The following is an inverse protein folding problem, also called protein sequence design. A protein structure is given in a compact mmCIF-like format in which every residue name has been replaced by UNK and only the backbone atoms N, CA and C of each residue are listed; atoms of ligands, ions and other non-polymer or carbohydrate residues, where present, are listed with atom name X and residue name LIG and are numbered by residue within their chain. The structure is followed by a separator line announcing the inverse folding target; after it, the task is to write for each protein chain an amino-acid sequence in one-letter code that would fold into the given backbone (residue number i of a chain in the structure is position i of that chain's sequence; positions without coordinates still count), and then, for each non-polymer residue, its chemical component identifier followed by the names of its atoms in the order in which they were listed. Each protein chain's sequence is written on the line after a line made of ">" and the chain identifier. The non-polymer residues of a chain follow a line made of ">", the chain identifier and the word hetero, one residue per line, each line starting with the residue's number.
data_IF_084350957518
#
_entry.id   IF_084350957518
#
_cell.length_a   1.000
_cell.length_b   1.000
_cell.length_c   1.000
_cell.angle_alpha   90.00
_cell.angle_beta   90.00
_cell.angle_gamma   90.00
#
_symmetry.space_group_name_H-M   'P 1'
#
loop_
_entity.id
_entity.type
_entity.pdbx_description
1 polymer ?
#
# COMPACT_ATOMS: atom_id res chain seq x y z
N UNK A 1 30.45 -31.64 -44.47
CA UNK A 1 29.14 -31.87 -44.50
C UNK A 1 29.24 -32.84 -43.90
N UNK A 2 28.54 -32.98 -42.65
CA UNK A 2 28.03 -34.22 -41.90
C UNK A 2 26.78 -34.40 -40.76
N UNK A 3 26.10 -34.86 -41.18
CA UNK A 3 24.29 -34.27 -40.53
C UNK A 3 24.49 -34.68 -39.38
N UNK A 4 24.05 -34.08 -38.45
CA UNK A 4 23.92 -34.62 -36.96
C UNK A 4 21.79 -34.90 -36.92
N UNK A 5 21.81 -35.96 -36.66
CA UNK A 5 20.20 -36.40 -36.67
C UNK A 5 19.31 -35.74 -35.02
N UNK A 6 18.21 -35.44 -35.45
CA UNK A 6 17.44 -35.70 -34.39
C UNK A 6 17.28 -37.00 -33.39
N UNK A 7 17.13 -36.80 -32.09
CA UNK A 7 16.72 -37.63 -31.02
C UNK A 7 15.82 -36.45 -30.28
N UNK A 8 14.59 -36.72 -30.62
CA UNK A 8 13.44 -36.59 -29.68
C UNK A 8 13.06 -37.85 -28.96
N UNK A 9 13.42 -38.13 -27.61
CA UNK A 9 12.12 -39.05 -27.10
C UNK A 9 11.06 -38.78 -26.24
N UNK A 10 10.05 -39.01 -26.75
CA UNK A 10 9.26 -39.16 -26.14
C UNK A 10 8.83 -39.21 -24.94
N UNK A 11 8.60 -38.96 -23.82
CA UNK A 11 8.31 -39.30 -22.21
C UNK A 11 6.66 -39.35 -21.84
N UNK A 12 6.22 -40.69 -22.25
CA UNK A 12 4.85 -41.22 -21.59
C UNK A 12 4.32 -40.60 -20.60
N UNK A 13 2.93 -40.34 -20.49
CA UNK A 13 2.45 -39.72 -19.10
C UNK A 13 2.74 -41.21 -18.63
N UNK A 14 2.45 -41.35 -17.55
CA UNK A 14 2.05 -42.66 -16.51
C UNK A 14 2.29 -42.29 -15.23
N UNK A 15 0.78 -41.86 -14.40
CA UNK A 15 0.41 -42.17 -12.79
C UNK A 15 0.23 -41.14 -12.06
N UNK A 16 -1.07 -40.65 -11.63
CA UNK A 16 -1.55 -40.34 -10.79
C UNK A 16 -1.07 -40.77 -9.57
N UNK A 17 -0.88 -39.87 -8.29
CA UNK A 17 -0.77 -39.82 -7.18
C UNK A 17 -1.13 -38.99 -5.98
N UNK A 18 -2.51 -39.19 -5.94
CA UNK A 18 -2.93 -38.16 -5.06
C UNK A 18 -2.31 -38.33 -3.30
N UNK A 19 -2.01 -37.17 -3.28
CA UNK A 19 -1.24 -36.61 -1.45
C UNK A 19 -2.00 -35.50 -1.48
N UNK A 20 -3.20 -35.05 -1.39
CA UNK A 20 -3.16 -33.72 -0.74
C UNK A 20 -3.06 -33.77 0.86
N UNK A 21 -2.27 -33.41 1.21
CA UNK A 21 -2.11 -32.93 3.22
C UNK A 21 -2.48 -31.71 3.34
N UNK A 22 -3.73 -31.58 3.13
CA UNK A 22 -4.46 -30.39 3.89
C UNK A 22 -3.53 -29.76 5.82
N UNK A 23 -2.45 -29.01 5.57
CA UNK A 23 -2.10 -28.15 6.76
C UNK A 23 -2.64 -28.20 7.21
N UNK A 24 -3.61 -28.08 8.05
CA UNK A 24 -4.02 -27.38 9.02
C UNK A 24 -3.60 -26.48 10.13
N UNK A 25 -3.52 -25.41 10.20
CA UNK A 25 -3.19 -24.55 11.37
C UNK A 25 -3.97 -24.91 12.20
N UNK A 26 -3.89 -24.89 13.35
CA UNK A 26 -4.35 -24.79 14.94
C UNK A 26 -4.06 -23.54 14.98
N UNK A 27 -4.65 -22.90 15.49
CA UNK A 27 -5.02 -21.39 16.10
C UNK A 27 -4.94 -21.46 17.73
N UNK A 28 -3.66 -21.10 18.31
CA UNK A 28 -3.85 -21.09 19.57
C UNK A 28 -4.71 -20.41 20.26
N UNK A 29 -5.89 -21.01 20.89
CA UNK A 29 -6.86 -20.87 21.89
C UNK A 29 -5.93 -19.50 22.82
N UNK A 30 -6.72 -18.30 22.45
CA UNK A 30 -6.90 -17.11 23.42
C UNK A 30 -7.39 -17.50 24.83
N UNK A 31 -6.88 -17.86 25.99
CA UNK A 31 -7.55 -17.93 27.03
C UNK A 31 -7.96 -16.47 27.25
N UNK A 32 -9.26 -16.41 27.68
CA UNK A 32 -10.31 -15.56 28.65
C UNK A 32 -10.19 -15.20 30.21
N UNK A 33 -9.23 -14.66 30.01
CA UNK A 33 -9.06 -13.42 31.84
C UNK A 33 -10.27 -13.26 32.53
N UNK A 34 -11.24 -13.95 33.36
CA UNK A 34 -11.86 -13.96 34.74
C UNK A 34 -13.01 -12.49 34.42
N UNK A 35 -14.27 -12.82 34.87
CA UNK A 35 -15.03 -12.48 35.08
C UNK A 35 -15.05 -11.79 36.56
N UNK A 36 -14.64 -10.23 36.19
CA UNK A 36 -14.71 -9.70 37.75
C UNK A 36 -15.97 -9.01 37.54
N UNK A 37 -17.00 -8.87 37.99
CA UNK A 37 -18.10 -8.18 38.11
C UNK A 37 -17.85 -7.02 38.76
N UNK A 38 -17.87 -5.99 38.49
CA UNK A 38 -18.38 -4.74 38.44
C UNK A 38 -19.69 -4.10 37.66
N UNK A 39 -20.76 -3.62 39.11
CA UNK A 39 -22.06 -3.79 38.64
C UNK A 39 -22.40 -2.16 37.49
N UNK A 40 -22.62 -2.48 36.95
CA UNK A 40 -23.14 -1.08 35.78
C UNK A 40 -23.72 -0.25 36.25
N UNK A 41 -24.14 0.92 37.32
CA UNK A 41 -25.10 1.41 37.73
C UNK A 41 -25.94 2.19 36.47
N UNK A 42 -27.56 1.97 36.44
CA UNK A 42 -28.22 2.32 35.69
C UNK A 42 -28.90 3.84 35.99
N UNK A 43 -28.35 4.30 34.62
CA UNK A 43 -28.63 5.96 34.60
C UNK A 43 -30.41 6.05 33.90
N UNK A 44 -31.32 5.15 34.64
CA UNK A 44 -32.64 5.51 34.85
C UNK A 44 -32.99 6.15 35.36
N UNK A 45 -33.26 6.90 36.32
CA UNK A 45 -34.21 7.38 37.36
C UNK A 45 -34.84 8.66 36.88
N UNK A 46 -36.30 8.39 36.49
CA UNK A 46 -36.67 9.80 36.09
C UNK A 46 -37.26 10.86 37.21
N UNK A 47 -36.66 10.80 38.39
CA UNK A 47 -36.87 11.85 39.54
C UNK A 47 -35.66 12.81 39.47
N UNK A 48 -35.23 12.98 39.01
CA UNK A 48 -33.63 14.06 39.16
C UNK A 48 -34.29 15.01 38.16
N UNK A 49 -35.22 16.17 38.56
CA UNK A 49 -35.43 17.77 38.03
C UNK A 49 -34.86 18.18 38.66
N UNK A 50 -33.93 19.24 37.73
CA UNK A 50 -33.29 20.47 38.28
C UNK A 50 -34.40 21.23 38.87
N UNK A 51 -34.49 21.87 40.27
CA UNK A 51 -35.42 23.09 40.53
C UNK A 51 -35.11 24.23 39.63
N UNK A 52 -36.78 24.79 39.14
CA UNK A 52 -36.54 26.17 38.36
C UNK A 52 -36.06 27.30 39.04
N UNK A 53 -35.80 27.64 38.16
CA UNK A 53 -34.86 29.12 38.61
C UNK A 53 -36.14 30.47 38.31
N UNK A 54 -36.48 31.25 39.25
CA UNK A 54 -37.82 32.17 39.52
C UNK A 54 -37.70 33.20 38.58
N UNK A 55 -38.83 33.53 37.56
CA UNK A 55 -39.06 35.04 36.56
C UNK A 55 -38.38 35.72 37.22
N UNK A 56 -37.55 36.49 36.70
CA UNK A 56 -37.71 37.90 37.14
C UNK A 56 -38.34 38.60 35.76
N UNK A 57 -39.83 39.12 36.17
CA UNK A 57 -41.00 40.19 35.21
C UNK A 57 -40.08 41.28 35.53
N UNK A 58 -39.49 41.67 33.92
CA UNK A 58 -39.02 42.61 33.81
C UNK A 58 -40.79 43.30 32.76
N UNK A 59 -41.56 44.34 33.74
CA UNK A 59 -42.97 44.68 32.69
C UNK A 59 -42.41 46.32 31.65
N UNK A 60 -41.95 46.37 30.84
CA UNK A 60 -41.59 46.90 29.77
C UNK A 60 -43.07 47.48 29.56
N UNK A 61 -43.12 49.28 29.28
CA UNK A 61 -44.34 49.61 29.44
C UNK A 61 -44.07 49.70 27.68
N UNK A 62 -46.01 48.79 27.30
CA UNK A 62 -46.26 49.27 25.53
C UNK A 62 -46.46 50.41 25.49
N UNK A 63 -45.64 51.15 24.81
CA UNK A 63 -46.01 52.36 23.55
C UNK A 63 -46.35 51.64 22.03
N UNK A 64 -47.27 51.67 21.76
CA UNK A 64 -48.18 51.95 19.79
C UNK A 64 -47.47 52.26 19.67
N UNK A 65 -46.45 51.98 18.68
CA UNK A 65 -46.26 52.60 17.81
C UNK A 65 -46.45 52.11 15.74
N UNK A 66 -47.62 52.87 15.82
CA UNK A 66 -47.88 52.40 14.13
C UNK A 66 -46.84 52.63 13.22
N UNK A 67 -46.04 51.86 12.96
CA UNK A 67 -45.47 51.84 11.78
C UNK A 67 -45.94 52.07 10.20
N UNK A 68 -45.77 53.30 9.66
CA UNK A 68 -46.27 53.67 8.38
C UNK A 68 -45.34 52.62 7.29
N UNK A 69 -46.12 51.68 7.18
CA UNK A 69 -45.07 50.77 6.07
C UNK A 69 -45.54 51.30 4.54
N UNK A 70 -44.33 52.12 4.18
CA UNK A 70 -44.21 52.58 2.74
C UNK A 70 -43.73 51.45 1.93
N UNK A 71 -44.25 50.59 1.52
CA UNK A 71 -44.04 49.00 0.42
C UNK A 71 -43.14 49.84 -0.51
N UNK A 72 -41.94 49.95 -0.16
CA UNK A 72 -41.27 49.89 -1.49
C UNK A 72 -41.07 48.74 -1.84
N UNK A 73 -41.37 49.13 -3.53
CA UNK A 73 -41.34 47.86 -4.60
C UNK A 73 -40.11 47.03 -4.54
N UNK A 74 -40.44 45.76 -4.17
CA UNK A 74 -39.22 44.61 -3.59
C UNK A 74 -38.80 44.34 -4.97
N UNK A 75 -37.73 45.08 -5.97
CA UNK A 75 -36.76 44.52 -7.17
C UNK A 75 -36.46 43.32 -6.88
N UNK A 76 -37.16 42.33 -7.41
CA UNK A 76 -36.08 40.43 -7.59
C UNK A 76 -34.84 40.94 -7.23
N UNK A 77 -33.92 40.94 -6.80
CA UNK A 77 -32.81 40.67 -6.86
C UNK A 77 -32.33 38.91 -7.11
N UNK A 78 -31.95 38.86 -8.19
CA UNK A 78 -31.58 37.86 -8.95
C UNK A 78 -30.47 37.40 -8.50
N UNK A 79 -30.56 37.26 -7.20
CA UNK A 79 -28.56 36.47 -6.93
C UNK A 79 -28.46 35.43 -7.42
N UNK A 80 -28.07 35.91 -8.69
CA UNK A 80 -27.26 35.32 -9.78
C UNK A 80 -25.95 34.88 -8.42
N UNK A 81 -26.07 33.64 -8.15
CA UNK A 81 -25.34 32.62 -7.07
C UNK A 81 -23.69 32.73 -8.29
N UNK A 82 -22.63 33.06 -7.93
CA UNK A 82 -21.54 33.48 -8.73
C UNK A 82 -20.68 32.28 -8.56
N UNK A 83 -20.96 31.97 -10.27
CA UNK A 83 -20.76 30.85 -10.97
C UNK A 83 -18.67 31.17 -10.67
N UNK A 84 -18.62 30.69 -9.67
CA UNK A 84 -16.92 30.29 -9.34
C UNK A 84 -16.13 29.61 -10.17
N UNK A 85 -16.14 29.85 -11.70
CA UNK A 85 -16.05 28.61 -12.39
C UNK A 85 -14.13 28.59 -12.36
N UNK A 86 -14.06 27.77 -11.59
CA UNK A 86 -12.69 27.31 -11.25
C UNK A 86 -12.09 26.57 -11.57
N UNK A 87 -10.61 26.57 -12.07
CA UNK A 87 -10.12 25.54 -12.98
C UNK A 87 -10.49 24.11 -12.78
N UNK A 88 -10.19 23.12 -12.92
CA UNK A 88 -10.26 21.76 -12.27
C UNK A 88 -8.61 21.78 -12.14
N UNK A 89 -8.32 21.22 -10.89
CA UNK A 89 -7.07 21.28 -9.88
C UNK A 89 -7.26 19.90 -9.21
N UNK A 90 -5.87 19.14 -9.05
CA UNK A 90 -6.11 18.16 -7.99
C UNK A 90 -5.70 18.79 -6.60
N UNK A 91 -6.40 18.41 -5.57
CA UNK A 91 -6.41 19.20 -4.35
C UNK A 91 -5.35 17.68 -3.26
N UNK A 92 -6.05 16.47 -3.22
CA UNK A 92 -5.31 15.76 -2.94
C UNK A 92 -4.32 14.74 -4.11
N UNK A 93 -3.06 14.82 -4.27
CA UNK A 93 -2.07 13.73 -4.88
C UNK A 93 -2.94 12.19 -4.43
N UNK A 94 -2.25 11.09 -5.00
CA UNK A 94 -2.62 9.21 -4.37
C UNK A 94 -0.70 9.59 -3.79
N UNK A 95 -0.54 8.81 -3.00
CA UNK A 95 0.44 8.40 -2.44
C UNK A 95 0.49 7.34 -2.29
N UNK A 96 2.17 6.69 -2.98
CA UNK A 96 2.60 5.32 -2.80
C UNK A 96 3.16 4.70 -1.88
N UNK A 97 3.15 3.56 -1.40
CA UNK A 97 3.36 2.63 -0.32
C UNK A 97 4.97 1.53 -0.09
N UNK A 98 5.28 1.31 0.34
CA UNK A 98 5.97 0.47 0.92
C UNK A 98 5.40 -0.98 1.93
N UNK A 99 5.21 -2.02 1.75
CA UNK A 99 4.44 -3.26 2.41
C UNK A 99 5.67 -4.12 2.79
N UNK A 100 5.73 -4.76 4.17
CA UNK A 100 6.65 -5.75 4.71
C UNK A 100 5.76 -6.92 4.99
N UNK A 101 4.65 -6.91 4.18
CA UNK A 101 3.78 -8.52 4.33
C UNK A 101 2.82 -8.50 3.08
N UNK A 102 2.50 -9.43 2.65
CA UNK A 102 1.28 -9.29 1.86
C UNK A 102 0.29 -9.49 2.55
N UNK A 103 -1.13 -9.35 2.07
CA UNK A 103 -2.38 -9.65 2.65
C UNK A 103 -3.02 -8.46 2.74
N UNK A 104 -2.28 -7.45 2.60
CA UNK A 104 -2.90 -6.18 2.94
C UNK A 104 -3.61 -5.28 1.93
N UNK A 105 -4.37 -4.24 1.92
CA UNK A 105 -4.76 -3.32 0.67
C UNK A 105 -4.24 -2.09 1.26
N UNK A 106 -3.81 -1.16 -0.16
CA UNK A 106 -3.59 -0.20 -0.24
C UNK A 106 -4.74 0.95 -0.88
N UNK A 107 -4.94 2.21 -0.42
CA UNK A 107 -5.74 3.03 -1.34
C UNK A 107 -5.18 4.52 -1.80
N UNK A 108 -5.46 4.23 -3.02
CA UNK A 108 -4.99 5.72 -3.86
C UNK A 108 -6.18 6.19 -4.00
N UNK A 109 -6.13 7.64 -2.73
CA UNK A 109 -6.95 8.94 -3.08
C UNK A 109 -7.14 9.71 -3.51
N UNK A 110 -7.72 10.78 -5.01
CA UNK A 110 -7.15 11.79 -5.14
C UNK A 110 -8.20 12.77 -4.99
N UNK A 111 -8.23 13.99 -4.76
CA UNK A 111 -9.19 15.03 -4.11
C UNK A 111 -9.05 15.79 -5.40
N UNK A 112 -9.78 16.28 -6.09
CA UNK A 112 -10.21 17.52 -7.10
C UNK A 112 -10.82 18.75 -6.45
N UNK A 113 -10.56 20.18 -6.95
CA UNK A 113 -11.33 21.31 -6.32
C UNK A 113 -11.62 22.00 -7.82
N UNK A 114 -12.48 22.50 -7.97
CA UNK A 114 -12.94 23.47 -9.21
C UNK A 114 -13.45 22.47 -10.76
N UNK A 115 -13.55 22.87 -11.46
CA UNK A 115 -14.21 21.94 -13.01
C UNK A 115 -15.78 21.82 -12.76
N UNK A 116 -16.44 21.34 -13.83
CA UNK A 116 -17.73 21.05 -13.27
C UNK A 116 -17.66 19.73 -13.30
N UNK A 117 -19.02 19.65 -12.29
CA UNK A 117 -19.03 17.89 -12.31
C UNK A 117 -20.15 17.34 -12.70
N UNK A 118 -20.40 16.19 -13.06
CA UNK A 118 -19.60 15.05 -12.38
C UNK A 118 -18.21 14.99 -12.98
N UNK A 119 -17.42 14.47 -11.95
CA UNK A 119 -16.30 13.94 -12.59
C UNK A 119 -15.78 12.37 -13.06
N UNK A 120 -15.24 11.96 -13.68
CA UNK A 120 -14.77 11.17 -13.71
C UNK A 120 -13.27 10.38 -13.93
N UNK A 121 -12.89 9.04 -13.26
CA UNK A 121 -11.95 9.08 -13.24
C UNK A 121 -11.37 7.76 -13.74
N UNK A 122 -10.06 7.57 -14.49
CA UNK A 122 -9.24 6.46 -14.97
C UNK A 122 -8.20 6.24 -14.71
N UNK A 123 -7.71 5.31 -14.18
CA UNK A 123 -6.46 4.62 -13.70
C UNK A 123 -5.83 3.71 -14.30
N UNK A 124 -4.40 3.91 -14.36
CA UNK A 124 -3.37 4.01 -15.54
C UNK A 124 -2.70 3.24 -14.96
N UNK A 125 -1.69 2.45 -14.98
CA UNK A 125 -0.20 1.98 -14.53
C UNK A 125 0.48 2.01 -15.97
N UNK A 126 2.20 2.44 -15.74
CA UNK A 126 3.33 2.39 -16.93
C UNK A 126 3.56 1.28 -17.80
N UNK A 127 3.34 0.63 -18.47
CA UNK A 127 4.05 -0.91 -18.68
C UNK A 127 5.01 -0.22 -20.04
N UNK A 128 6.13 -0.41 -19.27
CA UNK A 128 7.27 0.21 -20.53
C UNK A 128 7.03 1.57 -20.66
N UNK A 129 6.84 2.00 -22.07
CA UNK A 129 6.44 2.64 -23.08
C UNK A 129 4.93 3.71 -22.93
N UNK A 130 4.05 2.32 -22.61
CA UNK A 130 2.05 2.42 -22.89
C UNK A 130 1.61 2.43 -21.57
N UNK A 131 0.52 3.36 -21.55
CA UNK A 131 -0.49 3.50 -20.34
C UNK A 131 -1.50 2.31 -20.71
N UNK A 132 -1.49 1.52 -19.98
CA UNK A 132 -2.60 0.66 -19.83
C UNK A 132 -3.71 0.99 -18.59
N UNK A 133 -4.86 0.75 -19.38
CA UNK A 133 -6.12 1.10 -18.36
C UNK A 133 -6.20 -0.25 -17.09
N UNK A 134 -6.43 0.48 -15.81
CA UNK A 134 -6.60 -0.19 -14.71
C UNK A 134 -7.97 -0.45 -14.45
N UNK A 135 -8.29 -2.38 -14.64
CA UNK A 135 -10.00 -2.55 -14.75
C UNK A 135 -10.10 -3.22 -13.20
N UNK A 136 -11.36 -3.93 -13.01
CA UNK A 136 -11.92 -3.97 -11.46
C UNK A 136 -11.64 -5.28 -11.54
N UNK A 137 -10.99 -6.18 -10.86
CA UNK A 137 -10.44 -7.37 -10.84
C UNK A 137 -10.08 -8.01 -9.62
N UNK A 138 -9.37 -8.86 -9.26
CA UNK A 138 -8.99 -9.49 -8.34
C UNK A 138 -7.68 -8.48 -7.06
N UNK A 139 -7.27 -7.65 -8.16
CA UNK A 139 -6.02 -7.32 -7.36
C UNK A 139 -6.14 -5.99 -7.59
N UNK A 140 -7.39 -4.97 -7.78
CA UNK A 140 -8.07 -3.76 -8.24
C UNK A 140 -9.02 -3.87 -7.98
N UNK A 141 -9.58 -2.67 -7.20
CA UNK A 141 -11.07 -2.51 -7.29
C UNK A 141 -11.62 -0.90 -7.05
N UNK A 142 -12.57 -0.67 -7.97
CA UNK A 142 -12.47 0.68 -7.61
C UNK A 142 -12.04 2.00 -8.74
N UNK A 143 -11.82 0.85 -9.58
CA UNK A 143 -11.21 1.67 -10.89
C UNK A 143 -11.63 2.62 -11.57
N UNK A 144 -12.83 3.09 -11.45
CA UNK A 144 -13.33 3.96 -12.09
C UNK A 144 -13.71 5.07 -11.03
N UNK A 145 -13.58 5.28 -10.34
CA UNK A 145 -13.40 6.28 -9.15
C UNK A 145 -12.59 6.92 -8.25
N UNK A 146 -12.54 7.58 -7.37
CA UNK A 146 -11.27 8.94 -6.88
C UNK A 146 -10.63 8.22 -5.76
N UNK A 147 -10.74 6.89 -5.79
CA UNK A 147 -10.25 5.71 -4.97
C UNK A 147 -9.87 4.70 -5.65
N UNK A 148 -8.95 4.28 -6.18
CA UNK A 148 -8.20 3.01 -6.54
C UNK A 148 -8.08 1.93 -5.52
N UNK A 149 -8.35 0.67 -4.83
CA UNK A 149 -7.92 -0.21 -4.38
C UNK A 149 -7.29 -1.24 -4.41
N UNK A 150 -5.97 -1.14 -4.33
CA UNK A 150 -5.02 -2.87 -5.22
C UNK A 150 -4.68 -3.54 -3.47
N UNK A 151 -4.89 -4.60 -4.17
CA UNK A 151 -4.21 -5.78 -3.18
C UNK A 151 -3.17 -5.74 -3.24
N UNK A 152 -2.03 -5.88 -2.11
CA UNK A 152 -0.81 -6.53 -1.87
C UNK A 152 -0.82 -7.90 -1.54
N UNK A 153 -0.82 -8.52 -2.69
CA UNK A 153 -0.79 -9.95 -3.05
C UNK A 153 0.66 -9.97 -4.18
N UNK A 154 1.17 -11.14 -3.94
CA UNK A 154 3.06 -11.88 -4.17
C UNK A 154 1.72 -11.94 -5.98
N UNK A 155 1.22 -12.44 -6.49
CA UNK A 155 0.57 -12.40 -7.67
C UNK A 155 0.15 -11.12 -7.96
N UNK A 156 0.44 -10.20 -7.63
CA UNK A 156 -0.13 -8.54 -8.30
C UNK A 156 0.65 -8.22 -9.16
N UNK A 157 0.74 -8.08 -10.21
CA UNK A 157 1.25 -7.48 -10.99
C UNK A 157 1.70 -5.81 -11.43
N UNK A 158 0.58 -5.33 -10.59
CA UNK A 158 0.73 -3.47 -10.68
C UNK A 158 1.56 -3.08 -9.28
N UNK A 159 1.58 -3.96 -8.46
CA UNK A 159 3.12 -3.97 -7.26
C UNK A 159 4.07 -3.19 -8.38
N UNK A 160 5.07 -2.06 -7.95
CA UNK A 160 6.19 -1.96 -8.46
C UNK A 160 5.89 -0.92 -9.65
N UNK A 161 4.55 -1.17 -10.40
CA UNK A 161 4.33 -0.17 -11.47
C UNK A 161 4.36 1.28 -11.16
N UNK A 162 4.46 2.11 -12.26
CA UNK A 162 3.66 3.16 -11.84
C UNK A 162 2.80 3.18 -12.19
N UNK A 163 1.61 4.34 -11.15
CA UNK A 163 0.12 4.22 -11.38
C UNK A 163 0.02 5.68 -11.38
N UNK A 164 -0.98 6.23 -12.09
CA UNK A 164 -1.55 7.32 -11.63
C UNK A 164 -3.05 7.59 -12.43
N UNK A 165 -3.75 8.99 -12.43
CA UNK A 165 -5.17 8.93 -12.39
C UNK A 165 -5.64 10.08 -13.18
N UNK A 166 -6.05 10.33 -14.26
CA UNK A 166 -6.53 10.89 -15.27
C UNK A 166 -7.98 11.45 -14.78
N UNK A 167 -8.46 12.72 -14.76
CA UNK A 167 -9.79 12.89 -14.03
C UNK A 167 -10.27 13.89 -15.23
N UNK A 168 -11.49 13.91 -15.49
CA UNK A 168 -12.20 14.70 -16.29
C UNK A 168 -13.23 14.76 -16.28
N UNK A 169 -13.41 16.70 -16.19
CA UNK A 169 -14.92 16.77 -15.64
C UNK A 169 -16.05 16.62 -16.76
N UNK A 170 -16.95 17.19 -16.73
CA UNK A 170 -18.30 17.10 -17.17
C UNK A 170 -18.28 18.15 -18.62
N UNK A 171 -17.14 19.12 -18.67
CA UNK A 171 -17.26 19.87 -20.07
C UNK A 171 -15.74 19.28 -20.58
N UNK A 172 -15.23 18.37 -20.20
CA UNK A 172 -13.94 17.21 -20.73
C UNK A 172 -12.46 17.61 -20.75
N UNK A 173 -12.66 18.68 -19.72
CA UNK A 173 -11.29 19.53 -18.85
C UNK A 173 -10.77 18.15 -18.06
N UNK A 174 -9.31 17.86 -18.75
CA UNK A 174 -8.65 16.97 -17.88
C UNK A 174 -7.28 17.33 -17.09
N UNK A 175 -7.28 16.65 -15.87
CA UNK A 175 -6.03 16.86 -15.17
C UNK A 175 -5.62 15.31 -14.79
N UNK A 176 -4.57 15.22 -14.18
CA UNK A 176 -3.40 13.64 -14.36
C UNK A 176 -2.42 14.11 -13.33
N UNK A 177 -2.64 13.37 -12.21
CA UNK A 177 -2.51 13.15 -10.90
C UNK A 177 -0.19 12.98 -10.92
N UNK A 178 0.27 13.02 -10.00
CA UNK A 178 1.75 12.51 -10.17
C UNK A 178 1.08 10.68 -10.44
N UNK A 179 2.44 10.52 -10.90
CA UNK A 179 2.68 8.97 -10.68
C UNK A 179 3.42 8.42 -9.49
N UNK A 180 2.69 7.14 -8.54
CA UNK A 180 2.92 6.72 -7.37
C UNK A 180 3.27 5.63 -8.19
N UNK A 181 4.06 4.85 -6.58
CA UNK A 181 4.25 2.79 -6.89
C UNK A 181 3.95 2.60 -5.59
N UNK A 182 3.76 1.54 -5.58
CA UNK A 182 3.27 0.32 -4.66
C UNK A 182 4.01 -0.63 -4.62
N UNK A 183 4.52 -1.19 -3.36
CA UNK A 183 5.31 -1.98 -3.48
C UNK A 183 4.97 -3.18 -2.75
N UNK A 184 5.09 -4.70 -2.33
CA UNK A 184 4.97 -5.79 -1.59
C UNK A 184 6.01 -5.72 -0.81
N UNK A 185 6.48 -6.82 -0.31
CA UNK A 185 7.44 -7.11 0.69
C UNK A 185 8.85 -7.30 -0.19
N UNK A 186 9.91 -6.82 0.36
CA UNK A 186 11.51 -6.75 -0.59
C UNK A 186 12.05 -8.25 -0.52
N UNK A 187 11.95 -8.88 -1.72
CA UNK A 187 12.93 -10.21 -1.79
C UNK A 187 13.70 -10.43 -3.38
N UNK A 188 14.99 -10.94 -2.90
CA UNK A 188 15.94 -11.08 -3.60
C UNK A 188 16.53 -12.73 -3.60
N UNK A 189 16.28 -13.69 -3.93
CA UNK A 189 16.83 -14.81 -4.35
C UNK A 189 18.63 -14.82 -4.64
N UNK A 190 19.27 -14.90 -4.16
CA UNK A 190 20.80 -15.22 -4.17
C UNK A 190 21.25 -15.99 -5.22
N UNK A 191 21.45 -15.34 -6.47
CA UNK A 191 21.91 -15.83 -7.81
C UNK A 191 23.37 -16.73 -7.44
N UNK A 192 24.11 -15.91 -7.03
CA UNK A 192 25.77 -15.92 -6.68
C UNK A 192 26.18 -15.05 -6.05
N UNK A 193 27.49 -15.32 -5.47
CA UNK A 193 27.82 -14.43 -4.42
C UNK A 193 28.91 -14.04 -4.73
N UNK A 194 30.06 -13.30 -4.26
CA UNK A 194 31.39 -12.89 -4.37
C UNK A 194 31.62 -12.59 -2.84
N UNK A 195 33.47 -12.50 -2.21
CA UNK A 195 33.96 -12.38 -1.50
C UNK A 195 35.15 -11.22 -2.27
N UNK A 196 34.98 -10.16 -2.48
CA UNK A 196 36.15 -9.32 -3.08
C UNK A 196 36.87 -8.34 -2.05
N UNK A 197 38.08 -7.60 -1.68
CA UNK A 197 38.24 -7.17 -0.44
C UNK A 197 38.04 -7.40 1.18
N UNK A 198 37.50 -8.16 1.42
CA UNK A 198 36.70 -8.48 2.55
C UNK A 198 35.15 -7.89 2.54
N UNK A 199 34.64 -7.34 1.60
CA UNK A 199 33.23 -7.45 0.94
C UNK A 199 32.22 -8.39 0.62
N UNK A 200 31.40 -8.69 1.46
CA UNK A 200 30.53 -9.68 0.69
C UNK A 200 29.61 -9.11 -0.29
N UNK A 201 29.46 -9.50 -1.85
CA UNK A 201 28.56 -9.23 -2.18
C UNK A 201 27.58 -10.16 -2.83
N UNK A 202 26.21 -9.74 -2.64
CA UNK A 202 25.03 -10.93 -2.99
C UNK A 202 24.77 -10.81 -4.09
N UNK A 203 24.39 -11.44 -5.03
CA UNK A 203 24.41 -11.35 -6.52
C UNK A 203 23.01 -11.76 -6.71
N UNK A 204 21.62 -11.25 -7.37
CA UNK A 204 21.04 -11.99 -8.18
C UNK A 204 19.40 -10.76 -8.09
N UNK A 205 18.29 -10.99 -8.77
CA UNK A 205 17.31 -10.26 -9.29
C UNK A 205 16.45 -9.87 -8.24
N UNK A 206 15.94 -8.74 -8.35
CA UNK A 206 15.14 -8.67 -6.97
C UNK A 206 13.61 -9.04 -7.70
N UNK A 207 13.38 -9.93 -6.99
CA UNK A 207 11.76 -10.61 -7.25
C UNK A 207 10.39 -9.69 -6.44
N UNK A 208 10.46 -9.01 -5.89
CA UNK A 208 9.78 -7.65 -5.59
C UNK A 208 9.93 -6.96 -4.25
N UNK A 209 8.91 -5.95 -4.43
CA UNK A 209 9.31 -5.25 -3.45
C UNK A 209 10.59 -3.92 -3.50
N UNK A 210 11.13 -3.22 -2.66
CA UNK A 210 12.01 -1.74 -3.03
C UNK A 210 13.21 -2.16 -1.86
N UNK A 211 14.47 -2.29 -1.83
CA UNK A 211 15.65 -1.86 -0.99
C UNK A 211 15.94 -1.07 -1.62
N UNK A 212 16.36 0.30 -0.22
CA UNK A 212 17.18 0.93 0.01
C UNK A 212 18.79 1.07 0.74
N UNK A 213 19.86 1.79 -0.16
CA UNK A 213 20.83 1.53 0.44
C UNK A 213 21.28 2.46 1.82
N UNK A 214 21.85 1.11 2.94
CA UNK A 214 21.66 1.20 4.06
C UNK A 214 20.72 0.60 5.15
N UNK A 215 19.70 0.19 4.22
CA UNK A 215 18.55 -0.16 5.27
C UNK A 215 19.26 -2.00 5.50
N UNK A 216 18.30 -2.59 7.17
CA UNK A 216 18.78 -4.01 7.65
C UNK A 216 18.23 -4.44 6.63
N UNK A 217 18.99 -5.84 6.76
CA UNK A 217 18.53 -6.84 5.89
C UNK A 217 18.58 -8.61 6.47
N UNK A 218 18.05 -9.59 6.18
CA UNK A 218 17.96 -10.83 6.50
C UNK A 218 18.15 -11.50 5.30
N UNK A 219 19.03 -12.73 5.78
CA UNK A 219 18.99 -13.68 4.78
C UNK A 219 18.74 -15.25 5.01
N UNK A 220 17.48 -15.49 4.65
CA UNK A 220 16.69 -16.67 4.96
C UNK A 220 17.26 -17.91 3.87
N UNK A 221 17.69 -18.96 4.32
CA UNK A 221 17.61 -19.98 3.95
C UNK A 221 16.86 -21.77 4.83
N UNK A 222 15.94 -22.10 3.70
CA UNK A 222 15.25 -23.01 3.98
C UNK A 222 13.79 -22.41 4.94
N UNK A 223 13.53 -21.08 4.84
CA UNK A 223 12.57 -20.86 5.88
C UNK A 223 12.97 -20.31 7.40
N UNK A 224 14.46 -20.69 7.50
CA UNK A 224 15.21 -19.74 8.77
C UNK A 224 15.83 -19.18 8.44
N UNK A 225 15.99 -17.80 9.51
CA UNK A 225 17.11 -16.44 9.30
C UNK A 225 18.39 -17.14 9.21
N UNK A 226 19.80 -17.29 8.41
CA UNK A 226 20.56 -17.73 8.70
C UNK A 226 21.54 -16.53 9.16
N UNK A 227 21.31 -15.27 8.41
CA UNK A 227 21.91 -14.11 8.75
C UNK A 227 21.49 -12.38 8.81
N UNK A 228 21.84 -11.70 9.71
CA UNK A 228 21.06 -10.75 9.89
C UNK A 228 22.39 -9.57 9.34
N UNK A 229 22.05 -8.14 8.78
CA UNK A 229 23.46 -7.41 8.95
C UNK A 229 22.64 -6.39 7.59
N UNK A 230 23.18 -5.72 7.23
CA UNK A 230 23.04 -4.25 6.43
C UNK A 230 23.26 -4.71 4.67
N UNK A 231 22.58 -3.99 4.22
CA UNK A 231 22.84 -3.61 2.67
C UNK A 231 23.38 -2.59 2.76
N UNK A 232 25.16 -2.11 2.91
CA UNK A 232 26.16 -1.47 3.44
C UNK A 232 26.07 -0.59 1.79
N UNK A 233 25.62 -1.57 0.47
CA UNK A 233 25.98 -0.67 -0.74
C UNK A 233 24.97 -1.66 -1.49
N UNK A 234 24.67 -0.96 -2.54
CA UNK A 234 23.25 -1.67 -4.00
C UNK A 234 24.66 -1.28 -5.29
N UNK A 235 25.07 -2.10 -5.93
CA UNK A 235 25.41 -2.14 -6.92
C UNK A 235 24.70 -2.63 -8.55
N UNK A 236 24.68 -1.74 -9.53
CA UNK A 236 24.23 -2.48 -10.80
C UNK A 236 25.58 -1.73 -12.13
N UNK A 237 25.61 -2.83 -12.49
CA UNK A 237 26.97 -2.84 -13.38
C UNK A 237 28.15 -1.89 -13.18
N UNK A 238 28.16 -2.24 -11.84
CA UNK A 238 29.92 -1.84 -10.72
C UNK A 238 29.83 0.01 -10.39
N UNK A 239 28.46 0.17 -10.63
CA UNK A 239 27.93 1.50 -10.09
C UNK A 239 27.07 1.41 -9.03
N UNK A 240 27.68 2.50 -7.85
CA UNK A 240 26.75 2.53 -6.77
C UNK A 240 25.27 2.78 -7.06
N UNK A 241 23.98 2.59 -6.53
CA UNK A 241 23.15 3.02 -6.60
C UNK A 241 22.19 2.80 -5.22
N UNK A 242 21.23 4.56 -5.38
CA UNK A 242 20.50 4.28 -4.12
C UNK A 242 19.50 3.43 -3.44
N UNK A 243 18.53 2.83 -4.16
CA UNK A 243 17.64 1.60 -4.27
C UNK A 243 17.78 1.11 -5.04
N UNK A 244 17.45 -0.12 -5.22
CA UNK A 244 16.88 -0.99 -6.22
C UNK A 244 15.21 -1.82 -5.94
N UNK A 245 14.75 -1.68 -7.19
CA UNK A 245 13.02 -2.44 -6.86
C UNK A 245 13.14 -3.86 -7.84
N UNK A 246 12.02 -4.14 -7.83
CA UNK A 246 11.59 -5.41 -8.58
C UNK A 246 11.78 -5.47 -9.81
N UNK A 247 12.83 -6.21 -10.48
CA UNK A 247 13.45 -6.86 -11.77
C UNK A 247 14.77 -6.17 -11.82
N UNK A 248 15.42 -5.65 -11.07
CA UNK A 248 16.67 -4.80 -11.26
C UNK A 248 17.53 -6.46 -10.79
N UNK A 249 18.99 -6.10 -11.64
CA UNK A 249 19.90 -7.15 -11.41
C UNK A 249 20.67 -6.13 -10.58
N UNK A 250 20.78 -6.98 -9.25
CA UNK A 250 21.62 -6.07 -8.56
C UNK A 250 22.89 -7.10 -7.33
N UNK A 251 23.75 -6.25 -6.85
CA UNK A 251 24.95 -6.81 -5.97
C UNK A 251 24.46 -6.02 -5.19
N UNK A 252 24.23 -6.91 -4.14
CA UNK A 252 23.85 -5.96 -2.09
C UNK A 252 25.23 -6.59 -1.51
N UNK A 253 26.18 -5.00 -1.38
CA UNK A 253 26.90 -5.47 -1.06
C UNK A 253 26.65 -5.44 0.75
N UNK A 254 26.73 -6.55 1.31
CA UNK A 254 26.20 -7.22 2.95
C UNK A 254 27.27 -6.95 3.86
N UNK A 255 26.96 -6.31 4.52
CA UNK A 255 27.93 -5.91 5.84
C UNK A 255 27.26 -6.71 7.33
N UNK A 256 27.69 -8.02 7.26
CA UNK A 256 26.99 -8.85 8.22
C UNK A 256 27.19 -8.59 9.62
N UNK A 257 25.88 -8.64 10.48
CA UNK A 257 26.17 -8.18 11.88
C UNK A 257 26.54 -9.76 12.54
N UNK A 258 25.48 -10.23 12.10
CA UNK A 258 25.26 -12.18 12.66
C UNK A 258 24.94 -12.53 11.88
N UNK A 259 25.15 -14.45 12.28
CA UNK A 259 24.96 -15.37 11.62
C UNK A 259 26.02 -15.67 10.81
N UNK A 260 25.92 -16.99 9.63
CA UNK A 260 26.65 -17.59 8.54
C UNK A 260 26.66 -16.56 7.69
N UNK A 261 27.85 -17.36 6.64
CA UNK A 261 28.18 -16.39 5.31
C UNK A 261 27.04 -16.59 4.53
N UNK A 262 25.93 -16.52 3.72
CA UNK A 262 25.25 -16.68 2.77
C UNK A 262 25.73 -17.05 1.89
N UNK A 263 24.71 -17.53 0.88
CA UNK A 263 25.12 -18.49 -0.55
C UNK A 263 24.27 -18.26 -1.18
N UNK A 264 24.48 -19.02 -2.84
CA UNK A 264 23.34 -19.32 -4.04
C UNK A 264 21.95 -20.14 -3.36
N UNK A 265 21.17 -19.69 -3.63
CA UNK A 265 19.62 -20.25 -3.25
C UNK A 265 19.43 -19.76 -2.08
N UNK A 266 20.05 -18.77 -0.99
CA UNK A 266 19.20 -17.71 -0.02
C UNK A 266 18.31 -16.97 -0.06
N UNK A 267 17.68 -16.48 0.08
CA UNK A 267 16.62 -15.23 -0.27
C UNK A 267 17.09 -13.80 0.83
N UNK A 268 17.41 -13.16 0.67
CA UNK A 268 17.30 -11.79 0.90
C UNK A 268 15.79 -10.89 1.13
N UNK A 269 15.94 -10.22 2.12
CA UNK A 269 14.56 -9.46 2.71
C UNK A 269 14.71 -8.42 3.61
N UNK A 270 13.95 -7.55 3.71
CA UNK A 270 13.84 -6.73 4.15
C UNK A 270 13.75 -7.50 6.14
N UNK A 271 14.99 -6.57 7.05
CA UNK A 271 14.70 -7.11 8.38
C UNK A 271 13.41 -6.59 9.01
N UNK A 272 13.07 -7.51 9.48
CA UNK A 272 11.77 -7.81 10.73
C UNK A 272 12.37 -7.95 12.36
N UNK A 273 12.00 -6.86 13.16
CA UNK A 273 12.39 -7.14 14.56
C UNK A 273 11.97 -8.73 15.10
N UNK A 274 11.15 -9.66 14.60
CA UNK A 274 10.72 -10.97 15.16
C UNK A 274 11.98 -11.41 13.91
N UNK A 275 12.77 -11.21 13.28
CA UNK A 275 14.21 -12.18 12.97
C UNK A 275 15.19 -12.61 13.87
N UNK A 276 15.00 -13.61 14.14
CA UNK A 276 16.18 -14.11 15.14
C UNK A 276 17.28 -14.91 13.94
N UNK A 277 18.94 -14.93 14.51
CA UNK A 277 19.14 -16.10 12.96
C UNK A 277 19.17 -17.26 14.02
N UNK A 278 18.59 -18.59 13.71
CA UNK A 278 18.36 -19.65 13.77
C UNK A 278 20.13 -20.52 13.56
N UNK A 279 20.76 -20.66 15.31
CA UNK A 279 21.56 -21.16 14.86
C UNK A 279 21.70 -22.66 15.00
N UNK A 280 20.43 -23.50 15.01
CA UNK A 280 20.11 -24.89 15.40
C UNK A 280 21.18 -25.93 14.59
N UNK A 281 21.47 -25.07 13.29
CA UNK A 281 22.29 -25.88 12.14
C UNK A 281 23.12 -25.91 12.05
N UNK A 282 24.17 -24.86 12.61
CA UNK A 282 25.27 -24.74 12.65
C UNK A 282 26.13 -25.64 13.50
N UNK A 283 26.43 -26.54 12.71
CA UNK A 283 27.30 -27.86 12.88
C UNK A 283 28.75 -26.99 12.46
N UNK A 284 29.85 -26.83 13.50
CA UNK A 284 31.25 -26.20 13.37
C UNK A 284 31.90 -27.37 12.43
#
# INVERSE_FOLDING_TARGET
>A
VEKIKDNYEEIKDEDEDDNNQTIKYEQPEVEDPGKDNQKAESWDDPTNIPPENPEVTNKVPTQEVTPDITVLPTVPVDIEKPVINSELTIHKQPEGAEYDAYGKKHELEVQVFGGKAPYTYEWYYKERRDAVTIKNGDYAKDAESAALVLSVEKENTLLGQGIYCVITDAEGTKVTTDTVKVYGPFSMPVDDWTLESGKNTLIGRVADGILKKGEKVSVIRDGKVIAIGVAEDLQMFNKSMDETIKGDNVGIVFKKDEGVTPSSGDIVVKYQPTHVVDTSDIVN
#
